data_IF_249628673880
#
_entry.id   IF_249628673880
#
_cell.length_a   1.000
_cell.length_b   1.000
_cell.length_c   1.000
_cell.angle_alpha   90.00
_cell.angle_beta   90.00
_cell.angle_gamma   90.00
#
_symmetry.space_group_name_H-M   'P 1'
#
loop_
_entity.id
_entity.type
_entity.pdbx_description
1 polymer ?
#
# COMPACT_ATOMS: atom_id res chain seq x y z
N UNK A 1 -14.64 4.65 -24.35
CA UNK A 1 -12.73 3.53 -23.79
C UNK A 1 -13.16 2.83 -24.34
N UNK A 2 -12.75 2.06 -24.92
CA UNK A 2 -12.70 0.48 -25.33
C UNK A 2 -12.56 -0.31 -24.28
N UNK A 3 -12.95 -1.66 -24.09
CA UNK A 3 -13.29 -2.36 -23.19
C UNK A 3 -11.53 -3.16 -22.44
N UNK A 4 -10.93 -3.22 -23.53
CA UNK A 4 -9.64 -3.32 -22.84
C UNK A 4 -8.50 -2.31 -22.07
N UNK A 5 -9.35 -0.91 -22.41
CA UNK A 5 -8.19 0.35 -21.32
C UNK A 5 -9.20 0.34 -20.81
N UNK A 6 -10.44 -0.02 -19.93
CA UNK A 6 -10.79 -0.01 -18.80
C UNK A 6 -11.16 -1.27 -18.10
N UNK A 7 -10.64 -2.62 -18.31
CA UNK A 7 -10.06 -3.61 -17.61
C UNK A 7 -8.84 -3.54 -17.26
N UNK A 8 -7.62 -2.71 -17.93
CA UNK A 8 -6.26 -2.18 -17.84
C UNK A 8 -6.39 -0.99 -16.31
N UNK A 9 -7.47 -0.11 -16.57
CA UNK A 9 -7.75 0.99 -15.67
C UNK A 9 -8.13 0.42 -14.06
N UNK A 10 -8.96 -0.58 -14.35
CA UNK A 10 -9.52 -1.51 -12.83
C UNK A 10 -8.50 -2.47 -12.81
N UNK A 11 -7.81 -3.36 -12.93
CA UNK A 11 -7.38 -3.97 -12.52
C UNK A 11 -5.77 -3.68 -12.30
N UNK A 12 -4.48 -2.80 -13.05
CA UNK A 12 -3.81 -2.26 -12.44
C UNK A 12 -3.54 -1.56 -10.77
N UNK A 13 -4.45 -0.97 -10.26
CA UNK A 13 -4.03 -0.63 -9.07
C UNK A 13 -4.29 -2.16 -7.82
N UNK A 14 -5.35 -2.74 -8.63
CA UNK A 14 -5.67 -3.75 -7.51
C UNK A 14 -4.16 -5.11 -7.26
N UNK A 15 -3.61 -5.09 -8.63
CA UNK A 15 -2.41 -6.33 -9.03
C UNK A 15 -1.27 -5.41 -8.33
N UNK A 16 -1.03 -3.97 -8.41
CA UNK A 16 0.15 -3.27 -7.77
C UNK A 16 0.06 -3.28 -6.16
N UNK A 17 -1.27 -3.15 -5.22
CA UNK A 17 -1.77 -3.31 -4.29
C UNK A 17 -1.34 -3.97 -3.72
N UNK A 18 -1.23 -5.52 -4.37
CA UNK A 18 -0.75 -7.15 -3.87
C UNK A 18 0.78 -7.30 -3.65
N UNK A 19 1.35 -6.57 -4.96
CA UNK A 19 2.99 -6.91 -5.03
C UNK A 19 3.17 -6.22 -4.28
N UNK A 20 2.68 -4.72 -3.89
CA UNK A 20 3.17 -3.96 -3.55
C UNK A 20 3.32 -4.39 -1.26
N UNK A 21 1.76 -5.01 -1.34
CA UNK A 21 2.18 -5.61 0.11
C UNK A 21 3.24 -6.64 0.11
N UNK A 22 3.22 -7.61 -0.92
CA UNK A 22 3.94 -8.67 -0.76
C UNK A 22 5.58 -7.98 -0.32
N UNK A 23 5.97 -6.96 -1.44
CA UNK A 23 7.18 -6.56 -1.10
C UNK A 23 7.40 -5.89 0.31
N UNK A 24 6.57 -4.89 1.07
CA UNK A 24 6.32 -4.90 2.44
C UNK A 24 6.39 -5.99 3.25
N UNK A 25 6.11 -6.76 2.88
CA UNK A 25 6.16 -8.40 4.05
C UNK A 25 7.55 -8.81 4.37
N UNK A 26 8.17 -8.82 3.14
CA UNK A 26 9.84 -8.89 3.16
C UNK A 26 10.76 -8.25 4.23
N UNK A 27 9.86 -7.11 4.42
CA UNK A 27 11.07 -6.10 5.92
C UNK A 27 10.57 -6.73 7.26
N UNK A 28 9.47 -7.22 7.27
CA UNK A 28 9.16 -7.53 8.66
C UNK A 28 9.90 -8.86 8.94
N UNK A 29 10.84 -9.44 8.00
CA UNK A 29 11.13 -10.45 8.46
C UNK A 29 12.78 -10.06 9.21
N UNK A 30 13.24 -8.62 9.18
CA UNK A 30 14.36 -8.09 9.82
C UNK A 30 14.65 -8.29 11.38
N UNK A 31 13.52 -8.86 12.46
CA UNK A 31 13.17 -8.94 13.28
C UNK A 31 13.82 -10.24 13.48
N UNK A 32 13.80 -11.25 12.86
CA UNK A 32 14.59 -12.53 12.79
C UNK A 32 16.49 -12.61 13.10
N UNK A 33 16.86 -12.46 13.96
CA UNK A 33 18.30 -12.19 14.90
C UNK A 33 18.69 -11.04 15.40
N UNK A 34 17.30 -10.21 15.17
CA UNK A 34 17.62 -9.19 16.12
C UNK A 34 17.06 -9.92 17.89
N UNK A 35 15.85 -10.41 17.81
CA UNK A 35 14.66 -10.82 18.95
C UNK A 35 14.96 -12.24 19.20
N UNK A 36 14.53 -12.76 20.08
CA UNK A 36 14.48 -14.28 20.90
C UNK A 36 13.14 -14.35 21.28
N UNK A 37 12.59 -15.59 21.71
CA UNK A 37 11.35 -15.91 22.38
C UNK A 37 11.23 -15.58 23.75
N UNK A 38 9.90 -14.33 23.90
CA UNK A 38 8.97 -14.52 23.32
C UNK A 38 8.78 -13.00 22.99
N UNK A 39 9.69 -12.03 23.21
CA UNK A 39 10.24 -10.94 22.37
C UNK A 39 10.15 -11.07 20.95
N UNK A 40 10.49 -11.53 19.99
CA UNK A 40 10.58 -11.93 19.07
C UNK A 40 8.75 -11.98 18.11
N UNK A 41 8.20 -12.43 19.24
CA UNK A 41 6.63 -12.69 18.69
C UNK A 41 6.03 -11.19 18.63
N UNK A 42 6.56 -10.41 19.69
CA UNK A 42 5.84 -9.18 19.92
C UNK A 42 6.19 -8.03 18.55
N UNK A 43 7.96 -8.00 18.77
CA UNK A 43 8.39 -7.47 17.70
C UNK A 43 7.88 -7.81 16.04
N UNK A 44 7.64 -9.30 15.61
CA UNK A 44 7.15 -9.39 14.66
C UNK A 44 6.14 -8.61 14.61
N UNK A 45 4.88 -9.17 15.47
CA UNK A 45 2.90 -8.56 15.24
C UNK A 45 3.74 -7.09 15.15
N UNK A 46 4.27 -6.22 15.73
CA UNK A 46 4.85 -4.63 15.37
C UNK A 46 4.89 -4.33 13.64
N UNK A 47 5.68 -5.21 13.24
CA UNK A 47 6.49 -5.25 11.93
C UNK A 47 5.64 -5.47 10.53
N UNK A 48 4.06 -6.75 11.05
CA UNK A 48 3.03 -6.79 10.71
C UNK A 48 1.85 -5.39 10.52
N UNK A 49 2.00 -4.98 11.61
CA UNK A 49 1.25 -3.08 11.22
C UNK A 49 0.89 -2.51 10.03
N UNK A 50 1.93 -2.25 9.40
CA UNK A 50 1.81 -1.17 8.04
C UNK A 50 1.35 -2.23 7.62
N UNK A 51 1.60 -3.69 7.18
CA UNK A 51 1.18 -4.59 6.14
C UNK A 51 -0.38 -4.65 6.16
N UNK A 52 -0.73 -5.62 7.48
CA UNK A 52 -2.11 -5.20 8.02
C UNK A 52 -3.16 -4.07 7.49
N UNK A 53 -2.81 -2.78 7.92
CA UNK A 53 -3.27 -1.47 7.16
C UNK A 53 -3.45 -1.30 5.55
N UNK A 54 -2.08 -1.85 5.16
CA UNK A 54 -2.47 -1.67 3.43
C UNK A 54 -3.46 -3.28 2.79
N UNK A 55 -3.56 -4.24 3.52
CA UNK A 55 -4.46 -5.74 3.67
C UNK A 55 -5.73 -5.00 3.58
N UNK A 56 -5.75 -4.31 4.66
CA UNK A 56 -7.64 -3.54 4.62
C UNK A 56 -8.15 -2.83 4.07
N UNK A 57 -6.85 -2.02 3.70
CA UNK A 57 -6.84 -0.86 2.37
C UNK A 57 -7.45 -1.46 0.91
N UNK A 58 -6.78 -2.24 1.09
CA UNK A 58 -6.75 -3.07 -0.56
C UNK A 58 -8.25 -3.55 -0.33
N UNK A 59 -8.40 -4.08 0.56
CA UNK A 59 -9.92 -4.87 0.90
C UNK A 59 -11.33 -4.42 0.62
N UNK A 60 -11.10 -2.88 1.16
CA UNK A 60 -11.89 -2.07 0.74
C UNK A 60 -12.21 -1.55 -0.30
N UNK A 61 -10.81 -0.64 -0.92
CA UNK A 61 -10.74 -0.57 -2.14
C UNK A 61 -11.30 -1.44 -3.31
N UNK A 62 -11.07 -3.01 -3.44
CA UNK A 62 -12.01 -3.53 -4.01
C UNK A 62 -13.63 -3.14 -4.15
N UNK A 63 -13.85 -2.58 -3.88
CA UNK A 63 -15.52 -2.64 -3.16
C UNK A 63 -15.52 -1.01 -3.29
N UNK A 64 -14.77 -0.12 -3.14
CA UNK A 64 -15.18 1.32 -2.70
C UNK A 64 -13.84 1.71 -3.28
N UNK A 65 -13.59 2.12 -4.59
CA UNK A 65 -12.42 2.54 -5.01
C UNK A 65 -12.23 4.33 -4.50
N UNK A 66 -12.72 5.45 -4.37
CA UNK A 66 -12.86 6.11 -4.05
C UNK A 66 -12.23 6.36 -2.05
N UNK A 67 -13.25 5.24 -1.73
CA UNK A 67 -12.57 5.48 -0.20
C UNK A 67 -11.15 4.84 0.08
N UNK A 68 -11.28 3.50 -0.88
CA UNK A 68 -9.49 2.88 -0.87
C UNK A 68 -8.53 3.98 -1.27
N UNK A 69 -8.76 4.65 -2.68
CA UNK A 69 -7.86 5.79 -2.50
C UNK A 69 -7.55 6.45 -1.69
N UNK A 70 -8.58 7.24 -1.09
CA UNK A 70 -8.17 8.14 -0.07
C UNK A 70 -7.70 7.72 1.37
N UNK A 71 -7.70 6.36 1.27
CA UNK A 71 -7.44 5.56 2.57
C UNK A 71 -6.07 5.47 2.07
N UNK A 72 -5.35 4.77 0.92
CA UNK A 72 -4.02 4.54 0.23
C UNK A 72 -3.19 6.40 0.46
N UNK A 73 -3.94 7.28 0.55
CA UNK A 73 -3.43 8.45 0.12
C UNK A 73 -2.90 8.89 1.98
N UNK A 74 -3.83 8.40 2.64
CA UNK A 74 -3.82 8.57 4.09
C UNK A 74 -2.13 8.00 4.30
N UNK A 75 -2.19 6.21 3.97
CA UNK A 75 -1.29 5.62 4.61
C UNK A 75 0.07 6.28 4.13
N UNK A 76 0.18 6.53 2.69
CA UNK A 76 1.32 7.40 1.79
C UNK A 76 1.99 8.30 2.69
N UNK A 77 0.98 8.93 3.22
CA UNK A 77 1.44 10.03 4.25
C UNK A 77 1.63 9.69 5.53
N UNK A 78 1.04 8.82 6.14
CA UNK A 78 1.39 8.26 7.39
C UNK A 78 2.74 7.87 7.31
N UNK A 79 3.12 6.97 5.87
CA UNK A 79 4.35 6.05 5.65
C UNK A 79 5.61 7.58 5.51
N UNK A 80 6.00 7.93 4.96
CA UNK A 80 6.23 9.26 4.86
C UNK A 80 6.60 9.97 6.09
N UNK A 81 5.74 10.26 7.06
CA UNK A 81 6.05 11.14 8.26
C UNK A 81 6.41 10.25 9.30
N UNK A 82 6.08 9.25 9.31
CA UNK A 82 6.21 8.19 10.56
C UNK A 82 7.41 7.59 10.03
N UNK A 83 8.26 7.28 8.83
CA UNK A 83 9.36 6.44 8.81
C UNK A 83 10.41 7.10 8.07
N UNK A 84 9.46 8.48 8.18
CA UNK A 84 10.47 10.01 7.83
C UNK A 84 11.31 9.66 6.20
N UNK A 85 10.46 9.11 5.72
CA UNK A 85 11.07 8.86 4.19
C UNK A 85 11.01 9.99 3.21
N UNK A 86 10.78 11.32 4.20
CA UNK A 86 11.16 12.55 3.27
C UNK A 86 12.77 13.62 3.14
N UNK A 87 13.37 12.44 3.92
CA UNK A 87 14.69 12.73 4.36
C UNK A 87 15.65 12.12 3.95
N UNK A 88 14.94 11.24 2.62
CA UNK A 88 16.35 10.51 1.78
C UNK A 88 14.96 9.86 0.73
N UNK A 89 16.15 10.39 -0.64
CA UNK A 89 14.95 10.22 -1.45
C UNK A 89 14.94 8.47 -1.92
N UNK A 90 15.88 7.73 -1.62
CA UNK A 90 15.69 6.02 -1.66
C UNK A 90 14.34 5.77 -1.26
N UNK A 91 14.70 5.84 0.30
CA UNK A 91 13.23 5.23 1.10
C UNK A 91 11.97 5.93 1.00
N UNK A 92 11.70 7.37 -0.07
CA UNK A 92 10.55 7.57 -0.23
C UNK A 92 9.99 7.34 -2.00
N UNK A 93 10.90 6.96 -2.78
CA UNK A 93 10.85 6.33 -3.89
C UNK A 93 10.82 4.79 -3.78
N UNK A 94 11.34 4.40 -2.65
CA UNK A 94 11.23 2.52 -2.25
C UNK A 94 9.20 2.26 -1.29
N UNK A 95 9.35 3.51 -0.75
CA UNK A 95 7.87 3.23 0.70
C UNK A 95 6.96 3.73 0.10
N UNK A 96 7.20 5.37 -0.05
CA UNK A 96 5.81 6.27 0.24
C UNK A 96 5.21 6.36 -1.24
N UNK A 97 6.16 6.26 -2.16
CA UNK A 97 5.93 6.61 -3.89
C UNK A 97 5.21 5.85 -4.19
N UNK A 98 5.12 4.41 -3.90
CA UNK A 98 4.31 3.19 -4.58
C UNK A 98 2.51 3.71 -4.21
N UNK A 99 2.70 4.00 -2.69
CA UNK A 99 1.51 4.14 -2.35
C UNK A 99 0.76 5.39 -2.66
N UNK A 100 1.11 6.19 -2.82
CA UNK A 100 0.47 7.66 -3.86
C UNK A 100 0.46 7.34 -5.32
N UNK A 101 1.29 6.41 -5.67
CA UNK A 101 0.88 5.76 -7.02
C UNK A 101 -0.54 5.08 -6.99
N UNK A 102 -0.57 4.21 -6.31
CA UNK A 102 -1.76 3.08 -5.98
C UNK A 102 -2.93 4.16 -5.53
N UNK A 103 -2.72 4.52 -4.63
CA UNK A 103 -3.97 5.82 -4.08
C UNK A 103 -4.44 6.78 -5.55
N UNK A 104 -3.66 7.23 -6.50
CA UNK A 104 -3.74 7.86 -7.54
C UNK A 104 -4.34 7.21 -8.59
N UNK A 105 -4.23 5.87 -8.88
CA UNK A 105 -4.90 4.95 -9.86
C UNK A 105 -6.08 4.67 -9.30
N UNK A 106 -6.29 3.96 -7.75
CA UNK A 106 -7.91 4.19 -7.81
C UNK A 106 -8.45 4.59 -7.37
N UNK A 107 -7.75 6.28 -7.26
CA UNK A 107 -8.97 7.81 -7.46
C UNK A 107 -9.33 7.51 -8.89
N UNK A 108 -8.19 7.64 -9.94
CA UNK A 108 -8.10 7.64 -11.44
C UNK A 108 -9.31 6.87 -12.09
N UNK A 109 -9.15 5.47 -11.33
CA UNK A 109 -10.04 4.17 -12.01
C UNK A 109 -11.62 4.91 -11.66
N UNK A 110 -11.71 5.03 -9.97
CA UNK A 110 -12.90 5.89 -9.71
C UNK A 110 -13.89 7.32 -10.90
N UNK A 111 -12.74 8.05 -10.98
CA UNK A 111 -13.31 8.84 -11.47
C UNK A 111 -13.60 9.08 -13.15
N UNK A 112 -12.53 8.01 -13.68
CA UNK A 112 -12.31 7.42 -15.44
C UNK A 112 -13.58 6.54 -15.80
N UNK A 113 -13.44 5.72 -14.75
CA UNK A 113 -14.32 4.47 -15.64
C UNK A 113 -15.27 4.25 -14.91
N UNK A 114 -16.00 4.48 -13.78
CA UNK A 114 -16.71 3.98 -13.07
C UNK A 114 -17.92 5.21 -12.50
N UNK A 115 -17.95 6.31 -12.60
CA UNK A 115 -18.46 7.62 -13.00
C UNK A 115 -18.82 7.98 -14.44
N UNK A 116 -18.19 7.32 -14.95
CA UNK A 116 -18.31 7.74 -16.78
C UNK A 116 -19.54 6.09 -17.17
#
# INVERSE_FOLDING_TARGET
MDVWLKNIFTWTPRILSIIFIAFISVFALDVFGAYVFPELLLALFIHLIPIFALIATTIIAWKWENIGGFLFFGLALAFTFYFETYNQLLPFFVISFPVFLISGLFLLNYYVVQRN
#
